data_IF_625594268923
#
_entry.id   IF_625594268923
#
_cell.length_a   1.000
_cell.length_b   1.000
_cell.length_c   1.000
_cell.angle_alpha   90.00
_cell.angle_beta   90.00
_cell.angle_gamma   90.00
#
_symmetry.space_group_name_H-M   'P 1'
#
loop_
_entity.id
_entity.type
_entity.pdbx_description
1 polymer ?
#
# COMPACT_ATOMS: atom_id res chain seq x y z
N UNK A 1 0.76 -14.99 -21.28
CA UNK A 1 -0.48 -15.28 -20.70
C UNK A 1 -0.19 -14.92 -19.29
N UNK A 2 -1.62 -14.47 -18.63
CA UNK A 2 -1.26 -13.82 -17.29
C UNK A 2 -2.83 -14.78 -16.56
N UNK A 3 -2.13 -15.66 -15.42
CA UNK A 3 -3.23 -15.98 -14.04
C UNK A 3 -3.48 -15.17 -13.63
N UNK A 4 -5.14 -14.89 -13.80
CA UNK A 4 -5.81 -14.03 -13.13
C UNK A 4 -6.58 -14.37 -11.65
N UNK A 5 -6.95 -13.41 -10.71
CA UNK A 5 -6.97 -13.77 -8.93
C UNK A 5 -8.10 -13.04 -9.33
N UNK A 6 -9.04 -12.92 -8.77
CA UNK A 6 -10.45 -12.02 -8.14
C UNK A 6 -9.91 -12.60 -6.14
N UNK A 7 -9.72 -11.00 -5.88
CA UNK A 7 -9.64 -10.90 -4.21
C UNK A 7 -10.40 -10.02 -3.65
N UNK A 8 -11.10 -10.29 -2.72
CA UNK A 8 -11.98 -9.46 -1.83
C UNK A 8 -10.85 -9.53 -0.29
N UNK A 9 -10.97 -8.70 0.49
CA UNK A 9 -10.29 -8.28 1.69
C UNK A 9 -11.42 -7.62 2.45
N UNK A 10 -11.59 -7.36 3.63
CA UNK A 10 -12.50 -7.32 4.45
C UNK A 10 -11.53 -6.60 5.83
N UNK A 11 -11.52 -4.80 5.82
CA UNK A 11 -10.27 -4.71 6.81
C UNK A 11 -11.47 -5.24 8.47
N UNK A 12 -10.60 -5.62 9.38
CA UNK A 12 -11.00 -5.73 10.86
C UNK A 12 -11.03 -4.48 12.17
N UNK A 13 -9.80 -4.12 11.31
CA UNK A 13 -10.21 -2.30 12.24
C UNK A 13 -9.18 -0.96 11.40
N UNK A 14 -9.38 -0.10 11.65
CA UNK A 14 -8.47 0.89 11.30
C UNK A 14 -7.75 0.92 10.34
N UNK A 15 -7.84 1.51 8.98
CA UNK A 15 -6.80 1.23 7.65
C UNK A 15 -6.24 2.97 8.29
N UNK A 16 -4.74 3.54 8.05
CA UNK A 16 -4.45 4.49 8.11
C UNK A 16 -3.90 4.79 6.48
N UNK A 17 -3.97 6.46 6.41
CA UNK A 17 -3.48 6.88 5.21
C UNK A 17 -1.98 7.50 5.53
N UNK A 18 -1.41 7.28 4.46
CA UNK A 18 0.64 6.62 4.34
C UNK A 18 0.84 8.12 3.54
N UNK A 19 -0.14 8.74 3.32
CA UNK A 19 0.54 9.96 1.81
C UNK A 19 0.62 11.10 2.32
N UNK A 20 1.42 11.97 2.83
CA UNK A 20 1.49 13.73 2.93
C UNK A 20 0.47 14.27 2.67
N UNK A 21 -0.32 15.17 3.09
CA UNK A 21 -1.18 16.17 2.83
C UNK A 21 -0.99 17.51 2.93
N UNK A 22 0.03 17.59 3.17
CA UNK A 22 0.77 19.15 3.15
C UNK A 22 1.08 19.14 1.74
N UNK A 23 0.78 20.36 1.70
CA UNK A 23 1.19 21.28 -0.33
C UNK A 23 3.00 20.80 -0.15
N UNK A 24 3.37 21.48 1.20
CA UNK A 24 4.69 22.11 1.09
C UNK A 24 5.88 21.24 1.45
N UNK A 25 5.30 20.13 2.19
CA UNK A 25 5.96 18.67 2.80
C UNK A 25 5.93 17.67 1.28
N UNK A 26 4.81 18.10 0.35
CA UNK A 26 4.63 16.94 -0.93
C UNK A 26 5.85 17.53 -1.99
N UNK A 27 5.82 18.87 -2.20
CA UNK A 27 7.05 20.15 -2.68
C UNK A 27 7.92 19.69 -2.37
N UNK A 28 8.79 19.47 -1.36
CA UNK A 28 9.82 19.17 -0.54
C UNK A 28 10.44 17.81 -0.75
N UNK A 29 9.63 16.96 -0.99
CA UNK A 29 9.69 15.74 -1.33
C UNK A 29 9.97 15.00 -2.30
N UNK A 30 9.28 15.98 -3.24
CA UNK A 30 9.54 15.93 -5.12
C UNK A 30 10.79 16.86 -5.15
N UNK A 31 11.26 17.55 -4.57
CA UNK A 31 12.47 18.17 -4.82
C UNK A 31 13.51 17.30 -4.27
N UNK A 32 13.63 17.11 -3.15
CA UNK A 32 14.77 16.05 -2.97
C UNK A 32 14.88 14.89 -2.94
N UNK A 33 13.86 13.95 -3.70
CA UNK A 33 13.88 12.87 -5.09
C UNK A 33 14.02 13.25 -6.36
N UNK A 34 14.28 14.57 -6.70
CA UNK A 34 14.16 14.97 -8.44
C UNK A 34 15.55 16.06 -8.76
N UNK A 35 15.98 16.33 -7.42
CA UNK A 35 17.20 17.13 -7.62
C UNK A 35 16.85 18.67 -8.19
N UNK A 36 16.76 19.81 -7.62
CA UNK A 36 17.16 20.84 -7.89
C UNK A 36 17.79 21.68 -6.93
N UNK A 37 19.00 22.18 -7.96
CA UNK A 37 20.14 23.04 -7.08
C UNK A 37 20.02 24.03 -6.20
N UNK A 38 19.58 24.27 -5.86
CA UNK A 38 18.61 25.26 -4.79
C UNK A 38 17.88 24.68 -3.35
N UNK A 39 18.00 23.55 -3.27
CA UNK A 39 17.57 22.87 -1.91
C UNK A 39 18.43 23.31 -0.41
N UNK A 40 19.27 24.18 -0.54
CA UNK A 40 20.39 24.46 0.26
C UNK A 40 19.85 26.02 1.04
N UNK A 41 18.85 26.36 0.38
CA UNK A 41 18.18 27.99 1.02
C UNK A 41 16.80 27.66 1.19
N UNK A 42 16.18 26.59 0.61
CA UNK A 42 14.41 26.94 1.26
C UNK A 42 14.88 25.67 2.45
N UNK A 43 16.19 25.42 2.89
CA UNK A 43 15.79 24.33 4.32
C UNK A 43 15.97 25.47 5.29
N UNK A 44 16.47 26.58 5.12
CA UNK A 44 17.03 27.23 5.84
C UNK A 44 15.81 28.32 6.65
N UNK A 45 14.86 28.65 5.52
CA UNK A 45 13.54 29.54 6.06
C UNK A 45 12.44 28.86 6.39
N UNK A 46 12.33 27.48 6.21
CA UNK A 46 10.56 26.84 7.04
C UNK A 46 11.46 26.45 8.64
N UNK A 47 10.78 26.77 9.36
CA UNK A 47 10.60 25.68 10.70
C UNK A 47 9.77 24.50 10.50
N UNK A 48 11.11 23.81 9.73
CA UNK A 48 10.99 22.22 9.61
C UNK A 48 10.20 21.29 10.51
N UNK A 49 10.57 22.20 12.10
CA UNK A 49 10.20 21.64 13.54
C UNK A 49 8.55 21.78 13.36
N UNK A 50 7.96 22.71 13.01
CA UNK A 50 6.54 23.08 13.81
C UNK A 50 5.97 22.05 12.46
N UNK A 51 6.19 22.45 11.19
CA UNK A 51 5.71 21.55 10.11
C UNK A 51 5.85 19.47 10.28
N UNK A 52 6.94 19.48 11.12
CA UNK A 52 7.08 18.26 11.00
C UNK A 52 5.99 17.43 12.13
N UNK A 53 5.94 18.57 13.40
CA UNK A 53 5.17 17.95 14.56
C UNK A 53 3.43 18.30 14.42
N UNK A 54 3.32 18.54 13.00
CA UNK A 54 1.85 19.05 12.39
C UNK A 54 1.65 18.02 10.88
N UNK A 55 2.46 17.39 10.76
CA UNK A 55 2.49 16.61 9.62
C UNK A 55 0.95 15.61 9.47
N UNK A 56 0.00 16.03 8.46
CA UNK A 56 -0.98 15.23 8.81
C UNK A 56 -0.82 14.24 6.77
N UNK A 57 -1.06 12.69 7.41
CA UNK A 57 -0.87 11.57 6.74
C UNK A 57 -2.49 10.99 5.86
N UNK A 58 -2.87 10.93 5.12
CA UNK A 58 -4.20 10.34 4.37
C UNK A 58 -4.18 9.51 3.12
N UNK A 59 -5.21 9.51 2.89
CA UNK A 59 -5.60 8.96 1.49
C UNK A 59 -5.62 9.65 0.44
N UNK A 60 -5.34 8.77 -0.60
CA UNK A 60 -5.82 9.76 -1.98
C UNK A 60 -7.43 9.75 -2.57
N UNK A 61 -7.82 10.55 -2.95
CA UNK A 61 -9.07 10.91 -3.47
C UNK A 61 -9.44 11.27 -4.57
N UNK A 62 -10.63 10.91 -5.49
CA UNK A 62 -11.16 11.38 -6.46
C UNK A 62 -12.59 11.54 -6.41
N UNK A 63 -13.00 11.80 -7.77
CA UNK A 63 -14.65 12.03 -7.68
C UNK A 63 -15.60 10.56 -6.94
N UNK A 64 -14.78 9.15 -7.55
CA UNK A 64 -15.09 8.07 -7.17
C UNK A 64 -15.27 7.60 -5.61
N UNK A 65 -14.05 8.16 -4.79
CA UNK A 65 -13.99 7.99 -3.50
C UNK A 65 -12.59 7.83 -3.02
N UNK A 66 -12.29 7.48 -2.07
CA UNK A 66 -10.73 7.45 -1.44
C UNK A 66 -10.54 5.67 -1.95
N UNK A 67 -8.83 5.70 -2.44
CA UNK A 67 -8.26 4.82 -2.83
C UNK A 67 -7.01 4.67 -2.39
N UNK A 68 -6.59 3.18 -2.29
CA UNK A 68 -5.21 3.09 -1.91
C UNK A 68 -4.14 2.74 -4.00
N UNK A 69 -3.56 3.52 -4.10
CA UNK A 69 -2.57 2.89 -5.09
C UNK A 69 -2.17 1.43 -5.28
N UNK A 70 -2.23 0.68 -5.95
CA UNK A 70 -2.29 -0.53 -6.44
C UNK A 70 -0.58 -1.13 -6.02
N UNK A 71 0.14 0.13 -6.18
CA UNK A 71 1.76 -0.24 -5.85
C UNK A 71 1.92 -0.47 -4.25
N UNK A 72 0.45 0.10 -3.58
CA UNK A 72 1.09 0.06 -1.99
C UNK A 72 0.51 -1.56 -1.62
N UNK A 73 -0.24 -1.85 -2.40
CA UNK A 73 -0.83 -3.20 -2.04
C UNK A 73 0.63 -3.89 -2.80
N UNK A 74 0.93 -4.21 -3.70
CA UNK A 74 2.28 -4.70 -4.31
C UNK A 74 3.31 -4.71 -3.54
N UNK A 75 3.43 -2.88 -2.95
CA UNK A 75 4.64 -2.75 -2.09
C UNK A 75 4.89 -4.34 -0.80
N UNK A 76 3.47 -4.06 -0.12
CA UNK A 76 2.95 -4.94 1.11
C UNK A 76 3.38 -6.37 0.95
N UNK A 77 2.81 -7.02 -0.35
CA UNK A 77 2.89 -8.23 -1.19
C UNK A 77 4.37 -8.66 -0.52
N UNK A 78 5.12 -7.71 -1.37
CA UNK A 78 6.71 -7.93 -1.52
C UNK A 78 7.31 -7.93 -0.10
N UNK A 79 6.74 -7.64 1.21
CA UNK A 79 7.44 -7.59 2.25
C UNK A 79 6.47 -8.45 2.85
N UNK A 80 5.61 -9.06 2.96
CA UNK A 80 4.93 -10.23 3.34
C UNK A 80 6.14 -11.81 2.94
N UNK A 81 5.98 -11.73 1.35
CA UNK A 81 6.79 -12.65 1.05
C UNK A 81 8.66 -12.88 1.78
N UNK A 82 8.71 -11.52 1.70
CA UNK A 82 9.95 -11.14 2.72
C UNK A 82 10.10 -12.02 4.00
N UNK A 83 9.12 -11.18 4.38
CA UNK A 83 9.08 -11.96 5.93
C UNK A 83 8.82 -13.34 6.28
N UNK A 84 7.72 -14.03 5.18
CA UNK A 84 7.53 -15.10 5.65
C UNK A 84 8.75 -16.05 5.10
N UNK A 85 9.62 -16.02 4.99
CA UNK A 85 10.87 -16.21 3.92
C UNK A 85 10.47 -17.61 3.13
N UNK A 86 9.18 -17.09 2.18
CA UNK A 86 9.08 -18.09 1.55
C UNK A 86 10.38 -18.43 0.43
N UNK A 87 11.32 -17.62 0.81
CA UNK A 87 12.30 -17.90 -0.02
C UNK A 87 13.53 -18.91 0.33
N UNK A 88 12.78 -19.42 1.53
CA UNK A 88 14.10 -20.60 1.75
C UNK A 88 13.79 -21.53 0.84
N UNK A 89 12.83 -21.76 -0.30
CA UNK A 89 12.67 -22.73 -1.21
C UNK A 89 12.72 -22.01 -2.39
N UNK A 90 12.72 -20.39 -2.58
CA UNK A 90 11.97 -19.90 -3.92
C UNK A 90 12.67 -18.63 -3.63
N UNK A 91 15.07 -18.70 -4.14
CA UNK A 91 15.49 -17.30 -4.17
C UNK A 91 14.99 -16.69 -5.32
N UNK A 92 14.95 -15.13 -4.98
CA UNK A 92 14.51 -13.83 -5.31
C UNK A 92 12.42 -13.93 -5.37
N UNK A 93 11.68 -14.04 -4.70
CA UNK A 93 9.95 -14.14 -4.72
C UNK A 93 9.82 -12.65 -4.39
N UNK A 94 10.67 -12.01 -3.67
CA UNK A 94 10.41 -10.39 -3.54
C UNK A 94 10.64 -9.79 -4.74
N UNK A 95 11.67 -9.78 -5.26
CA UNK A 95 12.07 -10.01 -7.08
C UNK A 95 11.07 -9.87 -7.73
N UNK A 96 10.51 -11.28 -8.09
CA UNK A 96 9.53 -11.82 -9.03
C UNK A 96 8.41 -11.23 -8.42
N UNK A 97 7.98 -11.09 -7.07
CA UNK A 97 6.89 -9.98 -7.15
C UNK A 97 6.45 -9.06 -7.80
N UNK A 98 7.59 -8.20 -7.67
CA UNK A 98 7.86 -6.85 -8.32
C UNK A 98 8.26 -6.90 -9.73
N UNK A 99 8.24 -7.71 -10.32
CA UNK A 99 8.19 -8.10 -11.89
C UNK A 99 7.23 -8.54 -12.51
N UNK A 100 6.33 -9.79 -12.30
CA UNK A 100 5.48 -10.62 -12.40
C UNK A 100 4.29 -9.76 -11.96
N UNK A 101 3.97 -9.57 -10.86
CA UNK A 101 2.35 -9.35 -10.60
C UNK A 101 2.18 -8.01 -10.63
N UNK A 102 0.77 -8.11 -10.75
CA UNK A 102 0.04 -6.76 -10.86
C UNK A 102 -0.95 -6.64 -10.53
N UNK A 103 -1.90 -5.50 -9.77
CA UNK A 103 -2.52 -5.38 -9.07
C UNK A 103 -3.45 -4.54 -10.12
N UNK A 104 -4.53 -4.56 -9.80
CA UNK A 104 -6.22 -3.94 -10.60
C UNK A 104 -6.83 -3.86 -9.83
N UNK A 105 -7.57 -2.31 -9.07
CA UNK A 105 -8.44 -2.37 -8.56
C UNK A 105 -9.84 -2.87 -9.29
N UNK A 106 -11.09 -3.06 -8.65
CA UNK A 106 -11.82 -3.20 -9.16
C UNK A 106 -13.41 -2.49 -8.49
N UNK A 107 -14.26 -2.19 -9.33
CA UNK A 107 -15.39 -1.37 -8.93
C UNK A 107 -16.66 -1.56 -10.03
N UNK A 108 -17.58 -2.16 -9.08
CA UNK A 108 -18.69 -2.35 -10.02
C UNK A 108 -18.46 -3.23 -11.49
N UNK A 109 -17.59 -4.13 -11.56
CA UNK A 109 -17.50 -4.93 -12.45
C UNK A 109 -15.91 -4.14 -13.55
N UNK A 110 -15.97 -3.30 -13.43
CA UNK A 110 -14.67 -2.44 -14.06
C UNK A 110 -13.68 -2.85 -13.56
N UNK A 111 -12.65 -2.89 -13.77
CA UNK A 111 -11.29 -3.11 -13.68
C UNK A 111 -10.83 -1.36 -13.47
N UNK A 112 -10.34 -0.87 -12.81
CA UNK A 112 -9.71 0.27 -12.36
C UNK A 112 -7.51 -0.50 -12.17
N UNK A 113 -6.89 0.89 -13.50
CA UNK A 113 -5.59 0.07 -13.61
C UNK A 113 -4.79 0.50 -11.97
N UNK A 114 -5.02 1.34 -11.62
CA UNK A 114 -4.16 1.69 -10.20
C UNK A 114 -4.61 1.78 -8.79
N UNK A 115 -5.81 2.36 -8.99
CA UNK A 115 -6.95 2.65 -8.26
C UNK A 115 -7.75 1.04 -7.56
N UNK A 116 -7.21 1.12 -5.79
CA UNK A 116 -7.89 -0.12 -5.11
C UNK A 116 -9.01 0.88 -4.37
N UNK A 117 -10.12 0.97 -4.88
CA UNK A 117 -11.07 1.72 -3.56
C UNK A 117 -11.87 1.13 -2.54
N UNK A 118 -11.90 1.76 -1.68
CA UNK A 118 -12.61 1.04 -0.19
C UNK A 118 -14.00 1.10 -0.80
N UNK A 119 -14.98 -0.10 -0.24
CA UNK A 119 -16.06 -0.03 -0.14
C UNK A 119 -16.40 -0.48 1.43
N UNK A 120 -18.03 0.50 1.27
CA UNK A 120 -18.65 1.54 0.85
C UNK A 120 -17.66 2.87 0.23
N UNK A 121 -17.76 3.02 -0.87
CA UNK A 121 -17.24 4.34 -1.57
C UNK A 121 -17.62 5.83 -0.58
N UNK A 122 -16.28 5.71 -0.30
CA UNK A 122 -16.72 7.78 0.51
C UNK A 122 -15.64 8.16 -0.36
N UNK A 123 -15.88 9.26 0.30
CA UNK A 123 -14.97 10.66 -0.51
C UNK A 123 -14.24 11.62 0.88
N UNK A 124 -14.49 11.10 2.30
CA UNK A 124 -14.14 11.58 2.96
C UNK A 124 -13.90 10.29 3.83
N UNK A 125 -12.60 10.52 4.48
CA UNK A 125 -12.30 9.80 5.52
C UNK A 125 -12.82 9.50 7.02
N UNK A 126 -13.05 8.59 7.41
CA UNK A 126 -14.01 8.42 9.02
C UNK A 126 -13.27 9.16 9.70
N UNK A 127 -12.38 9.67 10.24
CA UNK A 127 -11.90 10.67 11.25
C UNK A 127 -10.06 10.77 10.89
N UNK A 128 -9.73 11.28 11.77
CA UNK A 128 -7.93 11.84 12.39
C UNK A 128 -7.81 11.00 13.50
N UNK A 129 -6.50 11.17 13.53
CA UNK A 129 -6.46 10.74 14.59
C UNK A 129 -5.03 10.88 14.96
N UNK A 130 -4.16 11.11 16.02
CA UNK A 130 -3.15 11.50 16.53
C UNK A 130 -2.23 10.66 17.05
N UNK A 131 -1.08 10.10 16.60
CA UNK A 131 -0.35 9.27 17.23
C UNK A 131 1.52 10.29 17.62
N UNK A 132 1.63 9.86 18.97
CA UNK A 132 3.05 10.57 18.77
C UNK A 132 3.74 9.51 18.64
N UNK A 133 4.99 9.75 17.92
CA UNK A 133 5.97 9.27 17.04
C UNK A 133 7.10 9.51 17.46
N UNK A 134 8.43 8.94 17.28
CA UNK A 134 9.90 9.40 17.21
C UNK A 134 10.26 9.92 16.30
N UNK A 135 11.40 10.63 15.98
CA UNK A 135 12.00 10.70 14.65
C UNK A 135 13.34 10.66 15.02
N UNK A 136 14.41 10.07 14.22
CA UNK A 136 15.93 10.11 14.41
C UNK A 136 16.18 11.24 13.80
N UNK A 137 16.73 12.36 14.29
CA UNK A 137 17.45 13.41 13.85
C UNK A 137 19.06 13.30 13.95
N UNK A 138 19.17 14.66 13.44
CA UNK A 138 21.07 14.43 13.32
C UNK A 138 21.39 15.14 14.83
N UNK A 139 20.43 15.50 15.96
CA UNK A 139 20.70 15.92 17.18
C UNK A 139 19.75 15.14 18.17
N UNK A 140 19.75 13.83 17.89
CA UNK A 140 19.05 12.61 18.23
C UNK A 140 18.00 12.61 18.52
N UNK A 141 16.98 11.48 19.12
CA UNK A 141 15.65 10.98 19.39
C UNK A 141 14.53 12.29 19.74
N UNK A 142 13.71 12.87 18.77
CA UNK A 142 12.71 13.60 18.96
C UNK A 142 11.16 12.90 19.06
N UNK A 143 10.49 13.38 19.48
CA UNK A 143 8.86 13.21 20.20
C UNK A 143 8.10 14.07 18.71
N UNK A 144 7.32 12.93 17.89
CA UNK A 144 6.65 14.20 16.90
C UNK A 144 5.42 13.76 17.13
N UNK A 145 3.78 14.96 17.12
CA UNK A 145 2.78 14.29 16.72
C UNK A 145 2.56 14.03 15.21
N UNK A 146 2.07 13.14 14.86
CA UNK A 146 1.33 12.81 13.72
C UNK A 146 -0.12 13.00 13.66
N UNK A 147 -0.93 13.28 12.49
CA UNK A 147 -2.03 13.29 12.29
C UNK A 147 -2.40 11.88 11.26
N UNK A 148 -2.87 11.25 11.41
CA UNK A 148 -3.38 10.44 10.08
C UNK A 148 -5.15 10.38 9.76
N UNK A 149 -5.37 10.50 8.89
CA UNK A 149 -6.74 10.02 8.62
C UNK A 149 -6.67 8.47 8.35
N UNK A 150 -7.97 7.86 8.62
CA UNK A 150 -8.46 6.61 9.07
C UNK A 150 -10.03 6.42 8.73
N UNK A 151 -9.86 4.88 8.19
CA UNK A 151 -10.86 4.39 7.35
C UNK A 151 -11.30 2.97 8.00
N UNK A 152 -12.96 3.12 8.94
CA UNK A 152 -12.92 1.53 9.72
C UNK A 152 -13.95 0.92 8.69
N UNK A 153 -13.43 -0.55 9.24
CA UNK A 153 -14.03 -1.51 8.35
C UNK A 153 -14.68 -1.87 6.81
N UNK A 154 -13.73 -0.86 6.08
CA UNK A 154 -13.53 -1.24 4.64
C UNK A 154 -13.39 -2.43 4.08
N UNK A 155 -13.90 -2.64 3.16
CA UNK A 155 -13.67 -3.29 1.86
C UNK A 155 -13.25 -3.00 1.01
N UNK A 156 -11.94 -4.13 0.54
CA UNK A 156 -11.27 -3.69 -0.79
C UNK A 156 -11.58 -5.07 -2.06
N UNK A 157 -11.52 -4.47 -3.17
CA UNK A 157 -11.85 -5.59 -4.07
C UNK A 157 -10.69 -5.29 -5.12
N UNK A 158 -9.99 -6.27 -5.80
CA UNK A 158 -8.72 -6.17 -6.80
C UNK A 158 -8.86 -7.67 -7.65
N UNK A 159 -8.04 -7.06 -8.42
CA UNK A 159 -7.80 -8.17 -9.13
C UNK A 159 -6.18 -8.37 -9.49
N UNK A 160 -5.27 -9.73 -8.91
CA UNK A 160 -4.18 -9.61 -8.66
C UNK A 160 -3.76 -10.93 -10.47
N UNK A 161 -2.75 -10.01 -11.13
CA UNK A 161 -2.69 -10.54 -12.81
C UNK A 161 -1.25 -10.86 -12.56
N UNK A 162 -1.37 -12.26 -12.16
CA UNK A 162 0.23 -12.72 -12.58
C UNK A 162 0.72 -13.07 -13.96
N UNK A 163 1.60 -12.82 -14.56
CA UNK A 163 2.73 -12.94 -15.42
C UNK A 163 3.24 -14.77 -15.35
N UNK A 164 2.65 -15.52 -16.16
CA UNK A 164 2.75 -17.12 -16.49
C UNK A 164 4.30 -16.92 -17.47
N UNK A 165 5.33 -16.97 -16.98
CA UNK A 165 6.67 -16.66 -17.62
C UNK A 165 7.54 -17.67 -17.04
N UNK A 166 8.12 -18.70 -17.59
CA UNK A 166 9.45 -18.93 -16.80
C UNK A 166 10.25 -18.83 -17.33
N UNK A 167 11.00 -18.10 -16.37
CA UNK A 167 12.28 -16.81 -16.45
C UNK A 167 13.71 -18.15 -15.93
N UNK A 168 14.45 -18.64 -16.99
CA UNK A 168 14.96 -19.78 -16.28
C UNK A 168 15.93 -19.90 -15.35
N UNK A 169 15.85 -18.76 -14.45
CA UNK A 169 16.62 -19.09 -13.11
C UNK A 169 15.04 -18.63 -11.44
N UNK A 170 14.39 -18.31 -12.37
CA UNK A 170 13.26 -17.80 -11.39
C UNK A 170 11.64 -19.06 -11.16
N UNK A 171 11.27 -19.24 -10.10
CA UNK A 171 10.11 -19.96 -9.71
C UNK A 171 8.81 -18.96 -9.93
N UNK A 172 7.80 -19.43 -10.87
CA UNK A 172 6.95 -19.15 -11.31
C UNK A 172 6.11 -19.01 -9.98
N UNK A 173 5.38 -17.51 -9.48
CA UNK A 173 4.45 -17.71 -8.34
C UNK A 173 2.86 -18.95 -8.53
N UNK A 174 2.82 -19.76 -7.82
CA UNK A 174 2.00 -20.15 -7.62
C UNK A 174 0.41 -19.61 -7.14
N UNK A 175 -0.99 -19.92 -7.52
CA UNK A 175 -1.70 -19.38 -6.77
C UNK A 175 -1.70 -19.89 -5.28
N UNK A 176 -1.55 -20.88 -5.03
CA UNK A 176 -1.24 -21.24 -3.09
C UNK A 176 0.38 -20.09 -2.75
N UNK A 177 0.76 -19.83 -3.61
CA UNK A 177 2.06 -18.51 -3.20
C UNK A 177 1.39 -17.46 -2.53
N UNK A 178 0.52 -16.79 -3.38
CA UNK A 178 -0.20 -15.82 -3.70
C UNK A 178 -1.13 -16.21 -2.03
N UNK A 179 -1.81 -16.74 -2.58
CA UNK A 179 -2.93 -16.87 -1.51
C UNK A 179 -2.25 -17.05 0.07
N UNK A 180 -1.46 -17.99 0.34
CA UNK A 180 -0.26 -17.65 1.50
C UNK A 180 0.19 -16.20 2.18
N UNK A 181 0.68 -15.84 0.86
CA UNK A 181 1.18 -14.31 0.87
C UNK A 181 -0.25 -13.57 1.44
N UNK A 182 -1.22 -13.34 1.03
CA UNK A 182 -2.42 -12.51 1.00
C UNK A 182 -2.92 -13.18 2.92
N UNK A 183 -2.88 -14.37 3.06
CA UNK A 183 -2.82 -15.01 4.14
C UNK A 183 -2.17 -14.21 5.53
N UNK A 184 -0.91 -14.67 5.28
CA UNK A 184 0.18 -14.06 5.92
C UNK A 184 0.04 -12.59 6.03
N UNK A 185 -0.67 -11.76 4.97
CA UNK A 185 -0.57 -10.58 5.33
C UNK A 185 -1.89 -9.76 6.54
N UNK A 186 -2.64 -10.84 6.75
CA UNK A 186 -4.03 -10.58 7.63
C UNK A 186 -3.03 -9.81 8.90
N UNK A 187 -2.17 -10.44 9.62
CA UNK A 187 -2.06 -10.08 10.71
C UNK A 187 -0.63 -8.96 10.37
N UNK A 188 -0.70 -9.13 9.29
CA UNK A 188 0.96 -7.83 8.90
C UNK A 188 0.16 -6.66 8.76
N UNK A 189 -1.10 -6.47 8.19
CA UNK A 189 -1.86 -5.19 7.72
C UNK A 189 -1.20 -4.36 6.88
N UNK A 190 -1.92 -3.85 6.52
CA UNK A 190 -2.03 -3.03 5.34
C UNK A 190 -1.80 -0.92 5.47
N UNK A 191 -1.67 -0.45 4.59
CA UNK A 191 -1.72 1.06 4.99
C UNK A 191 -0.57 1.69 5.77
N UNK A 192 -0.64 2.62 6.64
CA UNK A 192 0.41 3.03 7.21
C UNK A 192 0.13 2.48 8.83
N UNK A 193 0.93 3.01 9.86
CA UNK A 193 0.63 2.87 11.43
C UNK A 193 0.86 1.27 11.83
N UNK A 194 1.47 0.70 10.83
CA UNK A 194 1.37 -1.34 11.48
C UNK A 194 1.74 -1.52 12.47
N UNK A 195 2.74 -1.02 12.80
CA UNK A 195 3.20 -0.97 14.42
C UNK A 195 2.48 -1.01 15.34
N UNK A 196 1.35 -0.03 15.56
CA UNK A 196 -0.11 -0.03 16.20
C UNK A 196 -1.15 -1.28 15.85
N UNK A 197 -0.51 -2.37 15.25
CA UNK A 197 -1.47 -3.41 14.79
C UNK A 197 -2.70 -2.55 13.81
N UNK A 198 -2.72 -1.90 13.18
CA UNK A 198 -3.38 -0.91 12.23
C UNK A 198 -3.83 -1.63 11.08
N UNK A 199 -4.88 -1.73 10.13
CA UNK A 199 -4.82 -2.59 8.99
C UNK A 199 -4.85 -3.61 8.76
N UNK A 200 -5.02 -4.86 10.13
CA UNK A 200 -5.43 -5.91 9.58
C UNK A 200 -6.63 -6.39 9.54
N UNK A 201 -6.88 -7.47 8.11
CA UNK A 201 -7.32 -7.41 7.38
C UNK A 201 -8.10 -9.10 7.22
N UNK A 202 -9.39 -9.48 6.86
CA UNK A 202 -9.85 -11.07 6.59
C UNK A 202 -9.81 -10.90 5.34
N UNK A 203 -8.89 -12.11 4.31
CA UNK A 203 -9.41 -12.42 2.93
C UNK A 203 -10.70 -13.21 2.73
N UNK A 204 -11.31 -12.39 2.52
CA UNK A 204 -12.49 -12.76 2.18
C UNK A 204 -12.78 -13.69 1.27
N UNK A 205 -12.00 -13.04 -0.15
CA UNK A 205 -12.08 -14.07 -1.01
C UNK A 205 -11.20 -14.46 -2.24
N UNK A 206 -10.30 -15.51 -2.93
CA UNK A 206 -9.82 -15.77 -3.09
C UNK A 206 -10.04 -16.94 -4.75
N UNK A 207 -10.17 -16.38 -5.66
CA UNK A 207 -10.86 -17.27 -6.52
C UNK A 207 -9.89 -16.96 -8.43
N UNK A 208 -9.53 -17.57 -8.44
CA UNK A 208 -8.88 -17.94 -10.05
C UNK A 208 -9.94 -17.96 -11.06
N UNK A 209 -9.55 -16.81 -11.59
CA UNK A 209 -10.46 -16.24 -12.87
C UNK A 209 -9.92 -17.05 -14.46
N UNK A 210 -10.79 -17.81 -14.60
CA UNK A 210 -10.65 -18.56 -15.71
C UNK A 210 -11.36 -17.81 -17.27
N UNK A 211 -10.13 -17.55 -17.76
CA UNK A 211 -10.76 -16.83 -19.24
C UNK A 211 -11.64 -18.29 -19.84
N UNK A 212 -12.98 -17.35 -20.31
CA UNK A 212 -13.68 -18.29 -20.77
C UNK A 212 -13.33 -17.77 -22.41
N UNK A 213 -12.96 -18.84 -23.45
CA UNK A 213 -12.71 -19.21 -24.24
C UNK A 213 -13.83 -18.64 -24.89
N UNK A 214 -13.26 -16.76 -25.85
CA UNK A 214 -14.66 -16.85 -26.87
C UNK A 214 -14.30 -17.75 -27.82
N UNK A 215 -15.38 -18.44 -27.93
CA UNK A 215 -15.69 -19.64 -29.56
C UNK A 215 -15.63 -18.29 -30.50
#
# INVERSE_FOLDING_TARGET
MYNKYAVEIKFRNRVYGGLPKSKELVKQYVQAKFGSEDTSKVAEDLDLEEELEKSVTGFKCDDRGIYMGSYCLKAAMKQYTSLMKLTVQKRGSKQTVKETLFIKGKVDDELTSEKVYFQPMTVKPHGLEDFAGHVSTMQGMRSILKSSEFIEHGVMQFEIWCLAVRMEKRTELTAQDIEDCLTFGQECGLGSCRSFESGKYDLVKFEELTEEKKS
#
